data_IF_746367380553
#
_entry.id   IF_746367380553
#
_cell.length_a   1.000
_cell.length_b   1.000
_cell.length_c   1.000
_cell.angle_alpha   90.00
_cell.angle_beta   90.00
_cell.angle_gamma   90.00
#
_symmetry.space_group_name_H-M   'P 1'
#
loop_
_entity.id
_entity.type
_entity.pdbx_description
1 polymer ?
#
# COMPACT_ATOMS: atom_id res chain seq x y z
N UNK A 1 6.02 9.45 20.93
CA UNK A 1 5.32 9.67 20.00
C UNK A 1 5.58 8.49 18.62
N UNK A 2 5.69 7.42 19.18
CA UNK A 2 5.95 5.70 18.34
C UNK A 2 5.36 5.95 16.97
N UNK A 3 5.58 6.44 15.77
CA UNK A 3 4.50 6.51 14.74
C UNK A 3 5.15 5.49 13.50
N UNK A 4 6.80 5.54 13.20
CA UNK A 4 7.78 5.01 12.69
C UNK A 4 7.99 3.58 12.83
N UNK A 5 7.06 2.71 12.50
CA UNK A 5 7.27 0.90 11.82
C UNK A 5 8.42 0.90 11.27
N UNK A 6 9.40 1.30 10.53
CA UNK A 6 10.05 0.92 10.28
C UNK A 6 10.72 1.05 7.97
N UNK A 7 9.86 0.40 7.72
CA UNK A 7 9.38 0.03 6.26
C UNK A 7 8.14 0.22 5.34
N UNK A 8 7.95 1.87 5.48
CA UNK A 8 7.09 1.91 4.75
C UNK A 8 7.34 2.34 3.31
N UNK A 9 6.74 1.14 2.46
CA UNK A 9 6.96 1.39 1.50
C UNK A 9 6.01 2.48 0.24
N UNK A 10 6.29 3.60 -0.38
CA UNK A 10 5.21 4.12 -0.86
C UNK A 10 5.59 4.12 -2.68
N UNK A 11 4.27 4.21 -3.30
CA UNK A 11 4.22 4.06 -5.03
C UNK A 11 3.09 4.66 -5.38
N UNK A 12 2.82 4.49 -6.90
CA UNK A 12 1.68 4.79 -7.36
C UNK A 12 0.58 3.60 -7.32
N UNK A 13 0.92 2.26 -7.10
CA UNK A 13 0.36 1.47 -7.05
C UNK A 13 1.00 0.02 -6.34
N UNK A 14 0.41 -0.09 -5.29
CA UNK A 14 1.19 -1.03 -4.34
C UNK A 14 0.04 -2.55 -4.66
N UNK A 15 1.22 -3.32 -4.27
CA UNK A 15 0.01 -5.08 -4.88
C UNK A 15 1.08 -5.73 -3.67
N UNK A 16 -0.06 -6.87 -2.89
CA UNK A 16 0.33 -7.50 -1.81
C UNK A 16 -0.14 -8.60 -2.05
N UNK A 17 0.21 -9.85 -1.25
CA UNK A 17 0.08 -10.97 -1.14
C UNK A 17 0.14 -11.12 0.22
N UNK A 18 -0.70 -12.11 0.94
CA UNK A 18 -1.09 -12.28 2.08
C UNK A 18 -2.30 -13.52 2.14
N UNK A 19 -2.48 -13.70 3.45
CA UNK A 19 -3.82 -15.05 3.37
C UNK A 19 -4.89 -14.19 4.16
N UNK A 20 -4.61 -12.89 4.97
CA UNK A 20 -5.98 -12.42 5.46
C UNK A 20 -6.05 -10.67 5.20
N UNK A 21 -7.10 -10.26 5.32
CA UNK A 21 -7.24 -8.68 5.21
C UNK A 21 -8.10 -8.40 6.13
N UNK A 22 -7.85 -6.87 6.64
CA UNK A 22 -8.90 -6.54 6.93
C UNK A 22 -10.13 -5.59 6.11
N UNK A 23 -10.94 -5.32 6.82
CA UNK A 23 -12.07 -4.55 5.86
C UNK A 23 -11.50 -3.11 5.60
N UNK A 24 -11.54 -2.58 4.63
CA UNK A 24 -11.00 -1.39 4.38
C UNK A 24 -11.68 -0.34 4.98
N UNK A 25 -11.08 0.96 5.41
CA UNK A 25 -11.33 2.19 5.86
C UNK A 25 -11.21 3.06 5.38
N UNK A 26 -12.12 3.99 5.43
CA UNK A 26 -11.50 5.09 4.59
C UNK A 26 -11.08 6.28 5.85
N UNK A 27 -9.67 6.43 5.35
CA UNK A 27 -9.24 7.26 6.42
C UNK A 27 -9.23 9.44 5.24
N UNK A 28 -10.54 9.58 6.27
CA UNK A 28 -10.42 11.39 6.12
C UNK A 28 -9.22 12.20 5.97
N UNK A 29 -8.50 12.35 4.99
CA UNK A 29 -6.99 13.36 5.14
C UNK A 29 -7.55 14.69 4.75
N UNK A 30 -7.02 15.70 5.19
CA UNK A 30 -7.36 17.21 5.39
C UNK A 30 -7.72 17.68 4.04
N UNK A 31 -7.41 17.13 2.73
CA UNK A 31 -7.68 17.85 1.33
C UNK A 31 -7.96 16.80 0.37
N UNK A 32 -8.92 16.65 0.36
CA UNK A 32 -9.98 15.69 -1.07
C UNK A 32 -9.63 14.25 -1.13
N UNK A 33 -8.54 13.92 -1.09
CA UNK A 33 -7.75 12.40 -0.83
C UNK A 33 -8.42 11.49 0.04
N UNK A 34 -9.32 10.30 -0.70
CA UNK A 34 -9.78 9.32 0.07
C UNK A 34 -8.03 8.64 0.41
N UNK A 35 -7.64 8.92 1.18
CA UNK A 35 -6.57 7.65 2.00
C UNK A 35 -7.17 6.19 2.37
N UNK A 36 -7.56 5.32 2.03
CA UNK A 36 -7.49 3.54 2.47
C UNK A 36 -6.54 3.20 3.10
N UNK A 37 -7.14 2.65 4.27
CA UNK A 37 -6.13 1.75 5.40
C UNK A 37 -7.23 0.07 4.99
N UNK A 38 -5.85 -0.65 4.95
CA UNK A 38 -6.44 -2.23 4.59
C UNK A 38 -4.96 -2.58 6.07
N UNK A 39 -5.48 -3.41 7.14
CA UNK A 39 -4.15 -4.46 7.54
C UNK A 39 -4.06 -5.59 6.92
N UNK A 40 -3.12 -6.30 6.60
CA UNK A 40 -2.58 -7.75 5.78
C UNK A 40 -1.87 -8.44 6.71
N UNK A 41 -1.71 -9.60 6.81
CA UNK A 41 -1.62 -10.36 7.83
C UNK A 41 -1.40 -12.33 7.64
N UNK A 42 -0.62 -12.82 8.39
CA UNK A 42 -0.49 -14.37 7.84
C UNK A 42 0.88 -14.36 7.18
N UNK A 43 1.73 -15.53 7.64
CA UNK A 43 2.79 -15.32 7.21
C UNK A 43 2.70 -16.47 5.65
N UNK A 44 3.43 -16.31 4.43
CA UNK A 44 4.12 -14.91 3.86
C UNK A 44 3.37 -13.66 3.81
N UNK A 45 3.39 -12.59 4.41
CA UNK A 45 2.72 -11.06 3.79
C UNK A 45 4.08 -10.25 3.09
N UNK A 46 3.54 -9.95 2.09
CA UNK A 46 4.41 -9.60 1.11
C UNK A 46 3.79 -8.20 0.36
N UNK A 47 4.66 -7.17 0.33
CA UNK A 47 3.92 -5.59 -0.64
C UNK A 47 5.68 -5.43 -1.15
N UNK A 48 5.10 -5.10 -2.42
CA UNK A 48 5.39 -4.52 -3.74
C UNK A 48 5.02 -3.34 -3.89
N UNK A 49 5.76 -2.14 -4.65
CA UNK A 49 5.35 -1.02 -5.60
C UNK A 49 5.60 -1.51 -6.83
N UNK A 50 4.61 -1.64 -7.77
CA UNK A 50 4.55 -1.74 -8.92
C UNK A 50 4.64 -0.30 -10.09
N UNK A 51 5.67 -0.55 -11.06
CA UNK A 51 5.71 0.69 -11.83
C UNK A 51 5.51 0.34 -13.26
N UNK A 52 4.61 1.09 -13.72
CA UNK A 52 4.51 0.65 -15.32
C UNK A 52 5.72 1.27 -15.94
N UNK A 53 6.54 0.58 -16.66
CA UNK A 53 7.55 1.20 -17.52
C UNK A 53 6.44 1.18 -18.72
N UNK A 54 6.85 2.35 -19.81
CA UNK A 54 6.32 2.19 -21.19
C UNK A 54 7.39 2.19 -22.16
N UNK A 55 8.48 1.21 -22.59
CA UNK A 55 9.40 1.78 -23.41
C UNK A 55 8.41 2.31 -24.86
N UNK A 56 8.70 3.38 -25.01
CA UNK A 56 9.28 3.95 -26.42
C UNK A 56 10.52 3.08 -27.06
N UNK A 57 9.98 2.16 -27.87
CA UNK A 57 11.07 1.81 -28.69
C UNK A 57 10.71 2.76 -29.72
N UNK A 58 12.13 3.28 -30.60
CA UNK A 58 11.74 4.08 -31.27
C UNK A 58 12.64 3.77 -32.77
#
# INVERSE_FOLDING_TARGET
MLYDVGDGIKGEKISCEFRKASKSTVIRKTSGHRAIRVFIAGLPCECYVEKRWRAIIE
#
